data_IF_936574119030
#
_entry.id   IF_936574119030
#
_cell.length_a   1.000
_cell.length_b   1.000
_cell.length_c   1.000
_cell.angle_alpha   90.00
_cell.angle_beta   90.00
_cell.angle_gamma   90.00
#
_symmetry.space_group_name_H-M   'P 1'
#
loop_
_entity.id
_entity.type
_entity.pdbx_description
1 polymer ?
#
# COMPACT_ATOMS: atom_id res chain seq x y z
N UNK A 1 -27.94 15.21 -14.47
CA UNK A 1 -26.76 15.18 -13.27
C UNK A 1 -25.70 16.31 -13.14
N UNK A 2 -25.31 16.79 -12.39
CA UNK A 2 -23.57 18.07 -11.80
C UNK A 2 -22.78 17.54 -11.83
N UNK A 3 -21.82 17.21 -11.73
CA UNK A 3 -20.69 16.68 -11.54
C UNK A 3 -19.27 17.41 -10.95
N UNK A 4 -19.00 17.36 -10.00
CA UNK A 4 -18.21 18.32 -9.02
C UNK A 4 -16.80 17.74 -9.59
N UNK A 5 -15.65 17.87 -10.45
CA UNK A 5 -14.35 17.35 -10.17
C UNK A 5 -13.44 18.29 -9.85
N UNK A 6 -12.10 18.07 -9.01
CA UNK A 6 -11.50 18.87 -8.47
C UNK A 6 -9.91 17.86 -8.05
N UNK A 7 -9.67 17.48 -9.13
CA UNK A 7 -8.58 16.43 -9.46
C UNK A 7 -7.15 17.09 -9.60
N UNK A 8 -5.75 16.22 -8.91
CA UNK A 8 -4.62 16.58 -8.89
C UNK A 8 -4.02 15.19 -9.85
N UNK A 9 -4.15 14.50 -9.76
CA UNK A 9 -3.74 13.33 -10.71
C UNK A 9 -5.02 13.62 -11.98
N UNK A 10 -4.36 13.42 -13.21
CA UNK A 10 -5.32 13.25 -13.79
C UNK A 10 -5.67 12.24 -15.09
N UNK A 11 -4.68 10.90 -14.53
CA UNK A 11 -4.97 9.58 -14.91
C UNK A 11 -6.37 9.15 -14.96
N UNK A 12 -6.83 8.64 -16.16
CA UNK A 12 -8.25 8.20 -17.45
C UNK A 12 -8.99 9.24 -16.62
N UNK A 13 -8.65 10.63 -16.48
CA UNK A 13 -9.80 11.64 -16.75
C UNK A 13 -10.52 11.91 -17.42
N UNK A 14 -9.65 11.80 -19.01
CA UNK A 14 -10.59 12.29 -20.11
C UNK A 14 -11.55 10.95 -20.60
N UNK A 15 -11.29 9.66 -20.02
CA UNK A 15 -12.05 9.15 -20.15
C UNK A 15 -13.40 8.79 -19.06
N UNK A 16 -12.84 9.44 -18.39
CA UNK A 16 -14.13 9.55 -17.05
C UNK A 16 -15.00 10.73 -17.50
N UNK A 17 -14.65 11.88 -17.82
CA UNK A 17 -14.97 13.29 -18.32
C UNK A 17 -16.08 12.87 -19.35
N UNK A 18 -15.21 12.52 -20.24
CA UNK A 18 -16.02 12.23 -21.97
C UNK A 18 -17.24 11.28 -21.30
N UNK A 19 -16.94 10.18 -20.24
CA UNK A 19 -17.94 9.34 -20.46
C UNK A 19 -19.16 9.83 -18.99
N UNK A 20 -18.73 10.99 -18.88
CA UNK A 20 -20.12 11.54 -18.03
C UNK A 20 -20.40 12.44 -18.56
N UNK A 21 -20.19 13.51 -19.69
CA UNK A 21 -20.86 14.50 -20.58
C UNK A 21 -21.42 14.04 -21.75
N UNK A 22 -21.28 12.47 -21.97
CA UNK A 22 -22.15 11.59 -22.75
C UNK A 22 -22.97 11.36 -22.41
N UNK A 23 -23.43 10.80 -21.13
CA UNK A 23 -24.30 10.51 -20.45
C UNK A 23 -25.51 12.24 -20.25
N UNK A 24 -25.02 13.30 -20.70
CA UNK A 24 -25.67 14.30 -20.36
C UNK A 24 -25.28 14.93 -18.92
N UNK A 25 -24.01 14.97 -18.14
CA UNK A 25 -23.63 15.11 -17.35
C UNK A 25 -23.22 16.82 -17.24
N UNK A 26 -23.34 17.68 -16.74
CA UNK A 26 -22.78 19.17 -16.37
C UNK A 26 -21.38 19.20 -15.50
N UNK A 27 -20.58 19.46 -16.61
CA UNK A 27 -18.87 18.96 -15.45
C UNK A 27 -18.94 20.63 -14.97
N UNK A 28 -18.54 20.59 -13.78
CA UNK A 28 -18.11 21.61 -12.83
C UNK A 28 -16.73 21.51 -12.48
N UNK A 29 -15.66 22.09 -12.50
CA UNK A 29 -14.59 21.77 -11.86
C UNK A 29 -13.57 23.62 -11.28
N UNK A 30 -12.79 22.75 -10.79
CA UNK A 30 -11.64 23.27 -10.22
C UNK A 30 -10.72 24.01 -10.87
N UNK A 31 -9.56 25.32 -11.11
CA UNK A 31 -8.75 25.93 -11.94
C UNK A 31 -8.56 25.10 -13.11
N UNK A 32 -7.28 24.40 -12.50
CA UNK A 32 -5.99 23.18 -12.90
C UNK A 32 -7.01 21.79 -13.32
N UNK A 33 -7.97 21.84 -13.22
CA UNK A 33 -8.69 20.82 -13.83
C UNK A 33 -9.81 21.04 -14.80
N UNK A 34 -10.14 22.31 -14.60
CA UNK A 34 -11.26 23.14 -16.13
C UNK A 34 -10.38 23.16 -17.04
N UNK A 35 -9.26 23.70 -17.08
CA UNK A 35 -8.09 23.94 -17.86
C UNK A 35 -7.80 22.80 -18.75
N UNK A 36 -7.57 21.41 -18.06
CA UNK A 36 -7.18 19.92 -18.79
C UNK A 36 -8.28 19.89 -19.50
N UNK A 37 -9.35 20.01 -19.08
CA UNK A 37 -10.46 19.36 -19.51
C UNK A 37 -10.82 20.47 -20.97
N UNK A 38 -10.81 21.38 -20.77
CA UNK A 38 -10.99 22.84 -21.77
C UNK A 38 -10.37 22.18 -23.03
N UNK A 39 -8.68 22.16 -22.55
CA UNK A 39 -8.27 21.52 -23.57
C UNK A 39 -8.32 20.58 -24.55
N UNK A 40 -8.98 19.65 -23.93
CA UNK A 40 -9.48 18.35 -24.40
C UNK A 40 -10.68 18.47 -24.92
N UNK A 41 -11.17 19.78 -25.24
CA UNK A 41 -12.25 20.11 -26.23
C UNK A 41 -13.52 20.11 -25.33
N UNK A 42 -13.71 19.96 -24.08
CA UNK A 42 -15.07 19.60 -23.37
C UNK A 42 -15.28 21.57 -22.81
N UNK A 43 -16.31 21.65 -21.96
CA UNK A 43 -16.77 22.83 -21.58
C UNK A 43 -17.32 22.82 -19.83
N UNK A 44 -16.72 22.29 -19.19
CA UNK A 44 -16.55 22.36 -17.78
C UNK A 44 -17.31 24.21 -17.41
N UNK A 45 -18.44 24.34 -16.14
CA UNK A 45 -18.16 25.30 -16.01
C UNK A 45 -17.05 25.11 -14.69
N UNK A 46 -16.78 26.81 -14.27
CA UNK A 46 -15.88 26.53 -13.54
C UNK A 46 -16.28 27.25 -11.83
N UNK A 47 -15.33 26.72 -11.15
CA UNK A 47 -16.09 26.87 -9.64
C UNK A 47 -16.22 28.00 -9.28
N UNK A 48 -15.40 29.11 -10.30
CA UNK A 48 -15.14 30.80 -9.44
C UNK A 48 -16.28 31.22 -10.35
N UNK A 49 -17.06 30.91 -11.06
CA UNK A 49 -17.90 31.68 -11.75
C UNK A 49 -19.66 31.05 -10.71
N UNK A 50 -19.02 29.29 -10.12
CA UNK A 50 -20.43 29.55 -9.46
C UNK A 50 -20.42 29.73 -7.98
N UNK A 51 -19.29 30.26 -7.60
CA UNK A 51 -19.09 31.53 -6.17
C UNK A 51 -19.08 32.76 -6.34
N UNK A 52 -18.66 33.14 -7.48
CA UNK A 52 -18.64 34.64 -7.99
C UNK A 52 -17.59 35.50 -6.94
N UNK A 53 -15.85 34.14 -6.98
CA UNK A 53 -15.20 34.24 -5.90
C UNK A 53 -14.20 33.93 -6.89
N UNK A 54 -13.52 34.79 -7.04
CA UNK A 54 -11.62 34.25 -7.96
C UNK A 54 -11.21 33.45 -6.68
N UNK A 55 -10.15 32.10 -7.33
CA UNK A 55 -9.13 31.90 -6.14
C UNK A 55 -8.45 32.68 -6.13
N UNK A 56 -8.32 32.61 -4.63
CA UNK A 56 -7.45 33.35 -3.45
C UNK A 56 -6.23 32.45 -3.11
N UNK A 57 -5.18 33.53 -2.43
CA UNK A 57 -4.03 32.76 -1.54
C UNK A 57 -3.65 32.06 -2.62
N UNK A 58 -2.93 31.77 -4.17
CA UNK A 58 -2.15 30.90 -4.37
C UNK A 58 -3.09 29.86 -5.16
N UNK A 59 -4.39 29.62 -4.57
CA UNK A 59 -5.53 28.44 -4.87
C UNK A 59 -5.59 28.00 -3.87
N UNK A 60 -5.19 28.34 -2.63
CA UNK A 60 -5.41 27.60 -1.36
C UNK A 60 -6.80 27.57 -0.63
N UNK A 61 -7.47 29.04 -1.23
CA UNK A 61 -8.98 29.25 -1.02
C UNK A 61 -10.06 29.05 -2.51
N UNK A 62 -10.36 28.47 -3.02
CA UNK A 62 -11.07 28.54 -4.74
C UNK A 62 -12.56 27.24 -3.76
N UNK A 63 -12.65 26.31 -2.97
CA UNK A 63 -13.96 25.50 -3.07
C UNK A 63 -14.32 25.83 -1.77
N UNK A 64 -13.31 26.32 -0.98
CA UNK A 64 -14.37 26.58 0.49
C UNK A 64 -15.46 27.78 0.53
N UNK A 65 -16.45 27.54 -0.24
CA UNK A 65 -17.68 28.87 -0.56
C UNK A 65 -18.85 27.82 -0.16
N UNK A 66 -19.69 28.54 0.78
CA UNK A 66 -21.26 27.98 1.40
C UNK A 66 -21.68 27.47 0.15
N UNK A 67 -21.90 28.31 -1.05
CA UNK A 67 -22.73 27.76 -2.54
C UNK A 67 -21.88 25.83 -2.46
N UNK A 68 -20.67 26.07 -3.06
CA UNK A 68 -20.03 24.46 -2.97
C UNK A 68 -20.25 23.91 -2.09
N UNK A 69 -20.51 23.87 -1.01
CA UNK A 69 -20.45 22.86 -0.15
C UNK A 69 -22.08 22.48 0.36
N UNK A 70 -23.10 23.67 -0.05
CA UNK A 70 -24.82 23.75 0.13
C UNK A 70 -25.22 22.74 -0.80
N UNK A 71 -24.56 23.05 -2.39
CA UNK A 71 -25.03 21.75 -3.29
C UNK A 71 -24.17 20.99 -3.02
N UNK A 72 -23.11 20.34 -1.86
CA UNK A 72 -22.79 18.68 -2.05
C UNK A 72 -23.55 18.44 -0.60
N UNK A 73 -23.84 19.05 0.16
CA UNK A 73 -24.67 18.48 1.49
C UNK A 73 -25.74 18.50 1.93
N UNK A 74 -27.14 19.42 0.68
CA UNK A 74 -28.47 19.55 1.10
C UNK A 74 -28.77 18.27 1.18
N UNK A 75 -29.99 17.74 2.01
CA UNK A 75 -30.56 16.31 2.15
C UNK A 75 -31.87 16.81 1.30
N UNK A 76 -31.66 15.86 0.13
CA UNK A 76 -32.76 16.08 -0.83
C UNK A 76 -34.22 15.19 -0.04
N UNK A 77 -34.27 14.88 0.26
CA UNK A 77 -35.31 13.91 0.87
C UNK A 77 -36.08 15.19 2.46
N UNK A 78 -35.40 16.08 2.48
CA UNK A 78 -35.99 17.76 3.37
C UNK A 78 -36.01 18.47 2.37
N UNK A 79 -37.44 19.16 2.68
CA UNK A 79 -37.99 20.48 1.72
C UNK A 79 -37.29 21.72 2.28
N UNK A 80 -36.81 21.69 3.83
CA UNK A 80 -36.10 22.59 4.32
C UNK A 80 -34.65 23.11 3.31
N UNK A 81 -34.05 22.01 3.64
CA UNK A 81 -32.76 22.04 2.50
C UNK A 81 -32.86 22.40 1.09
N UNK A 82 -34.08 21.98 0.23
CA UNK A 82 -34.76 22.34 -0.94
C UNK A 82 -34.83 23.46 -0.59
N UNK A 83 -35.43 24.09 -0.01
CA UNK A 83 -36.58 25.37 -0.28
C UNK A 83 -35.20 26.37 0.05
N UNK A 84 -34.00 26.24 0.88
CA UNK A 84 -32.62 27.02 1.11
C UNK A 84 -31.60 26.93 -0.23
N UNK A 85 -31.36 25.66 -0.66
CA UNK A 85 -31.19 25.68 -2.34
C UNK A 85 -31.68 26.64 -3.37
N UNK A 86 -32.96 26.78 -3.46
CA UNK A 86 -34.05 27.23 -4.30
C UNK A 86 -33.44 29.08 -3.90
N UNK A 87 -33.91 29.39 -2.68
CA UNK A 87 -33.23 30.66 -2.35
C UNK A 87 -32.39 31.61 -2.58
N UNK A 88 -31.41 30.58 -2.28
CA UNK A 88 -29.74 31.07 -3.11
C UNK A 88 -29.43 30.71 -4.39
N UNK A 89 -30.56 30.09 -5.24
CA UNK A 89 -29.81 29.56 -6.58
C UNK A 89 -28.79 28.61 -6.78
N UNK A 90 -28.76 27.93 -6.17
CA UNK A 90 -27.29 26.75 -6.07
C UNK A 90 -28.37 25.40 -6.29
N UNK A 91 -27.90 24.58 -7.20
CA UNK A 91 -28.28 23.28 -7.66
C UNK A 91 -27.34 22.14 -7.42
N UNK A 92 -27.90 21.57 -6.78
CA UNK A 92 -27.34 19.92 -6.12
C UNK A 92 -26.34 19.14 -6.71
N UNK A 93 -24.86 19.01 -6.35
CA UNK A 93 -24.33 18.25 -6.89
C UNK A 93 -24.77 17.18 -6.77
N UNK A 94 -24.63 15.51 -7.81
CA UNK A 94 -24.75 14.40 -7.85
C UNK A 94 -23.28 13.59 -7.67
N UNK A 95 -22.22 13.86 -8.11
CA UNK A 95 -21.30 13.41 -7.97
C UNK A 95 -20.34 14.57 -8.01
N UNK A 96 -19.25 14.28 -6.82
CA UNK A 96 -18.12 14.53 -6.49
C UNK A 96 -16.77 14.10 -6.80
N UNK A 97 -15.79 14.46 -7.55
CA UNK A 97 -14.82 13.79 -7.87
C UNK A 97 -13.05 14.67 -7.55
N UNK A 98 -13.02 13.76 -6.60
CA UNK A 98 -11.69 14.32 -6.10
C UNK A 98 -10.60 14.05 -5.55
N UNK A 99 -9.20 13.59 -6.40
CA UNK A 99 -7.92 13.05 -5.55
C UNK A 99 -7.36 14.28 -4.95
N UNK A 100 -6.60 13.95 -3.70
CA UNK A 100 -5.71 14.60 -2.81
C UNK A 100 -4.12 14.99 -3.97
N UNK A 101 -3.88 15.62 -3.06
CA UNK A 101 -2.62 16.40 -3.30
C UNK A 101 -1.82 15.41 -2.74
N UNK A 102 -0.38 14.83 -3.66
CA UNK A 102 0.48 13.93 -3.21
C UNK A 102 1.07 14.36 -1.85
N UNK A 103 0.67 14.40 -1.23
CA UNK A 103 1.40 14.91 0.23
C UNK A 103 2.66 13.82 0.67
N UNK A 104 2.31 12.68 0.59
CA UNK A 104 3.08 11.57 1.07
C UNK A 104 4.60 11.30 0.02
N UNK A 105 3.92 11.41 -0.95
CA UNK A 105 5.16 11.14 -2.17
C UNK A 105 5.96 12.48 -2.29
N UNK A 106 5.83 13.76 -1.97
CA UNK A 106 6.64 14.63 -1.96
C UNK A 106 7.49 15.19 -0.81
N UNK A 107 6.48 14.36 0.60
CA UNK A 107 6.93 14.61 1.78
C UNK A 107 8.72 13.63 2.76
N UNK A 108 8.01 12.16 1.66
CA UNK A 108 9.37 11.67 1.83
C UNK A 108 10.27 11.77 0.57
N UNK A 109 10.51 12.42 0.08
CA UNK A 109 11.14 12.54 -1.28
C UNK A 109 12.22 12.80 -0.78
N UNK A 110 13.48 12.71 -1.01
CA UNK A 110 15.37 13.06 -0.81
C UNK A 110 15.24 14.86 -0.89
N UNK A 111 15.29 15.31 0.48
CA UNK A 111 15.80 16.79 -0.12
C UNK A 111 14.81 17.93 0.13
N UNK A 112 13.86 17.27 0.15
CA UNK A 112 11.95 18.03 0.19
C UNK A 112 12.19 19.00 1.38
N UNK A 113 12.24 20.36 1.42
CA UNK A 113 11.88 21.53 2.08
C UNK A 113 11.07 21.27 3.17
N UNK A 114 10.68 21.61 4.15
CA UNK A 114 9.57 21.55 4.91
C UNK A 114 8.15 22.59 4.27
N UNK A 115 8.66 24.00 3.78
CA UNK A 115 7.83 24.48 2.92
C UNK A 115 6.82 23.79 1.79
N UNK A 116 7.64 23.15 0.85
CA UNK A 116 7.53 22.27 0.16
C UNK A 116 6.25 21.32 0.02
N UNK A 117 6.51 20.38 1.53
CA UNK A 117 5.81 19.45 1.65
C UNK A 117 4.15 20.13 2.19
N UNK A 118 4.38 21.46 3.03
CA UNK A 118 3.59 21.97 3.73
C UNK A 118 2.52 22.90 2.38
N UNK A 119 2.89 23.19 1.45
CA UNK A 119 2.03 23.44 0.11
C UNK A 119 1.15 22.01 -0.67
N UNK A 120 1.52 20.85 0.21
CA UNK A 120 0.86 20.06 -0.35
C UNK A 120 -0.19 19.12 0.84
N UNK A 121 0.15 20.03 1.39
CA UNK A 121 -1.68 19.88 2.33
C UNK A 121 -2.80 20.88 2.34
N UNK A 122 -3.45 19.64 1.53
CA UNK A 122 -5.05 20.27 0.63
C UNK A 122 -5.72 19.99 1.90
N UNK A 123 -6.61 21.63 1.77
CA UNK A 123 -7.71 22.05 2.68
C UNK A 123 -8.82 21.41 1.66
N UNK A 124 -9.33 22.21 0.43
CA UNK A 124 -10.46 21.90 0.13
C UNK A 124 -10.80 20.34 -0.27
N UNK A 125 -9.67 19.95 -0.67
CA UNK A 125 -10.04 18.61 -1.56
C UNK A 125 -10.63 17.32 -0.44
N UNK A 126 -10.12 17.46 0.81
CA UNK A 126 -10.86 16.55 1.87
C UNK A 126 -12.25 16.74 2.26
N UNK A 127 -12.13 18.67 2.39
CA UNK A 127 -12.96 18.84 2.69
C UNK A 127 -14.19 18.51 1.77
N UNK A 128 -14.26 18.79 0.37
CA UNK A 128 -15.49 18.22 -0.57
C UNK A 128 -15.81 16.81 -0.19
N UNK A 129 -14.73 15.89 0.05
CA UNK A 129 -15.24 14.49 -0.54
C UNK A 129 -15.41 14.19 0.52
N UNK A 130 -15.24 14.57 2.04
CA UNK A 130 -15.87 14.31 3.30
C UNK A 130 -17.32 14.95 3.30
N UNK A 131 -17.88 15.91 2.43
CA UNK A 131 -18.85 16.53 2.40
C UNK A 131 -19.62 15.08 1.73
N UNK A 132 -19.20 14.98 0.31
CA UNK A 132 -20.07 14.17 -0.56
C UNK A 132 -19.81 12.90 0.27
N UNK A 133 -19.01 12.33 1.17
CA UNK A 133 -19.29 11.19 1.59
C UNK A 133 -19.90 10.76 2.62
N UNK A 134 -20.19 12.03 3.24
CA UNK A 134 -21.14 12.31 4.57
C UNK A 134 -22.61 12.59 4.00
N UNK A 135 -22.90 12.77 2.63
CA UNK A 135 -24.07 13.15 2.11
C UNK A 135 -24.13 11.86 0.82
N UNK A 136 -23.84 10.39 1.36
CA UNK A 136 -24.21 9.53 0.68
C UNK A 136 -25.48 9.10 -0.20
N UNK A 137 -26.40 8.96 0.81
CA UNK A 137 -27.73 9.03 0.56
C UNK A 137 -27.77 10.09 -0.81
N UNK A 138 -27.66 11.03 -1.44
CA UNK A 138 -27.63 11.28 -2.86
C UNK A 138 -26.37 11.87 -3.59
N UNK A 139 -25.12 11.54 -2.96
CA UNK A 139 -23.90 12.16 -3.88
C UNK A 139 -23.15 11.18 -3.50
N UNK A 140 -22.70 10.83 -4.78
CA UNK A 140 -21.65 9.92 -4.92
C UNK A 140 -19.92 10.52 -4.97
N UNK A 141 -18.89 10.53 -3.82
CA UNK A 141 -18.03 10.65 -3.44
C UNK A 141 -16.76 9.58 -4.04
N UNK A 142 -16.39 10.13 -5.50
CA UNK A 142 -15.12 9.51 -6.06
C UNK A 142 -13.61 9.90 -5.84
N UNK A 143 -12.68 8.97 -5.33
CA UNK A 143 -11.88 9.49 -4.75
C UNK A 143 -10.23 9.29 -5.52
N UNK A 144 -10.25 8.17 -6.33
CA UNK A 144 -9.51 7.31 -7.13
C UNK A 144 -9.70 6.71 -8.47
N UNK A 145 -8.93 7.43 -9.98
CA UNK A 145 -9.00 6.92 -10.82
C UNK A 145 -9.22 5.29 -11.22
N UNK A 146 -9.17 4.23 -10.55
CA UNK A 146 -9.33 3.27 -10.52
C UNK A 146 -11.29 3.18 -10.17
N UNK A 147 -11.67 3.97 -9.73
CA UNK A 147 -13.48 3.79 -9.04
C UNK A 147 -14.05 4.36 -10.58
N UNK A 148 -13.12 4.91 -11.39
CA UNK A 148 -14.02 5.49 -12.99
C UNK A 148 -14.61 4.90 -13.76
N UNK A 149 -13.85 3.38 -14.11
CA UNK A 149 -14.75 2.74 -14.75
C UNK A 149 -15.93 1.76 -14.34
N UNK A 150 -15.96 1.55 -13.28
CA UNK A 150 -17.32 1.03 -12.27
C UNK A 150 -18.13 1.72 -11.95
N UNK A 151 -18.31 3.17 -12.09
CA UNK A 151 -18.86 4.42 -12.11
C UNK A 151 -19.70 4.48 -13.15
N UNK A 152 -18.91 4.74 -14.19
CA UNK A 152 -19.33 5.10 -15.77
C UNK A 152 -20.44 3.82 -16.07
N UNK A 153 -20.10 2.36 -15.57
CA UNK A 153 -20.58 1.31 -16.01
C UNK A 153 -21.74 1.39 -15.41
N UNK A 154 -21.59 1.79 -14.10
CA UNK A 154 -23.34 1.50 -13.46
C UNK A 154 -24.36 2.69 -13.71
N UNK A 155 -23.55 3.84 -14.02
CA UNK A 155 -24.27 4.88 -14.45
C UNK A 155 -24.82 4.75 -16.01
N UNK A 156 -23.98 4.05 -16.90
CA UNK A 156 -24.61 3.58 -18.09
C UNK A 156 -25.91 2.76 -18.03
N UNK A 157 -26.11 1.61 -17.41
CA UNK A 157 -26.44 0.42 -17.43
C UNK A 157 -27.99 0.85 -16.54
N UNK A 158 -27.78 2.02 -15.49
CA UNK A 158 -28.94 2.08 -14.64
C UNK A 158 -29.65 3.45 -14.77
N UNK A 159 -28.66 4.46 -15.21
CA UNK A 159 -29.32 5.83 -15.58
C UNK A 159 -28.85 6.68 -13.98
N UNK A 160 -28.24 6.22 -12.77
CA UNK A 160 -27.74 6.59 -11.98
C UNK A 160 -27.05 5.64 -10.77
N UNK A 161 -26.55 5.80 -9.84
CA UNK A 161 -25.76 4.73 -8.84
C UNK A 161 -26.76 4.60 -7.76
N UNK A 162 -26.57 3.03 -7.10
CA UNK A 162 -27.24 2.57 -6.51
C UNK A 162 -26.85 3.25 -5.29
N UNK A 163 -27.67 2.78 -3.75
CA UNK A 163 -27.35 3.32 -2.58
C UNK A 163 -26.21 2.97 -2.08
N UNK A 164 -26.31 1.59 -2.65
CA UNK A 164 -25.00 0.59 -2.26
C UNK A 164 -23.62 0.98 -2.75
N UNK A 165 -23.26 1.33 -4.36
CA UNK A 165 -22.32 2.16 -4.89
C UNK A 165 -22.00 2.63 -4.33
N UNK A 166 -22.82 4.14 -3.47
CA UNK A 166 -22.79 5.76 -3.31
C UNK A 166 -22.28 4.92 -1.88
N UNK A 167 -22.67 4.11 -0.65
CA UNK A 167 -22.44 3.94 0.27
C UNK A 167 -20.67 3.79 0.28
N UNK A 168 -19.92 2.94 -0.78
CA UNK A 168 -19.00 1.83 -1.20
C UNK A 168 -18.19 3.40 -1.33
N UNK A 169 -18.12 3.90 -2.24
CA UNK A 169 -17.51 5.35 -2.75
C UNK A 169 -17.33 6.04 -1.71
N UNK A 170 -18.63 6.24 -0.44
CA UNK A 170 -18.27 7.09 1.01
C UNK A 170 -17.14 6.64 1.89
N UNK A 171 -17.40 5.07 1.64
CA UNK A 171 -16.47 4.47 2.74
C UNK A 171 -15.05 4.49 2.29
N UNK A 172 -14.93 4.24 0.89
CA UNK A 172 -13.31 4.81 0.09
C UNK A 172 -12.70 6.21 0.15
N UNK A 173 -14.13 7.28 0.45
CA UNK A 173 -13.68 8.26 0.36
C UNK A 173 -13.08 8.48 1.57
N UNK A 174 -13.85 8.51 2.60
CA UNK A 174 -13.55 8.59 3.73
C UNK A 174 -11.98 7.96 4.28
N UNK A 175 -11.95 6.44 3.72
CA UNK A 175 -10.74 5.66 3.95
C UNK A 175 -9.40 6.62 3.33
N UNK A 176 -9.69 7.36 2.20
CA UNK A 176 -8.43 8.37 1.49
C UNK A 176 -8.11 9.53 2.08
N UNK A 177 -9.34 9.89 3.10
CA UNK A 177 -9.08 11.31 3.45
C UNK A 177 -8.68 10.55 5.08
N UNK A 178 -8.42 9.57 5.26
CA UNK A 178 -8.20 9.07 6.59
C UNK A 178 -6.53 8.91 6.51
N UNK A 179 -6.66 8.48 5.65
CA UNK A 179 -4.79 7.94 4.85
C UNK A 179 -3.95 9.36 4.66
N UNK A 180 -4.31 10.39 4.20
CA UNK A 180 -4.17 11.88 4.30
C UNK A 180 -3.85 12.20 5.07
N UNK A 181 -4.96 12.43 6.06
CA UNK A 181 -4.41 12.74 7.25
C UNK A 181 -3.95 12.30 8.32
N UNK A 182 -3.28 10.39 8.74
CA UNK A 182 -2.34 10.21 8.83
C UNK A 182 -1.26 10.69 8.71
N UNK A 183 -1.24 10.24 7.26
CA UNK A 183 0.48 11.10 6.73
C UNK A 183 0.75 12.51 7.41
N UNK A 184 0.17 13.45 7.11
CA UNK A 184 0.73 14.78 7.61
C UNK A 184 0.87 14.72 9.12
N UNK A 185 -0.22 14.34 10.09
CA UNK A 185 0.11 14.32 11.47
C UNK A 185 1.11 13.23 11.53
N UNK A 186 1.71 11.47 11.00
CA UNK A 186 2.77 11.48 11.27
C UNK A 186 3.97 12.48 10.58
N UNK A 187 4.37 13.02 9.64
CA UNK A 187 5.36 13.85 9.06
C UNK A 187 5.40 15.00 10.09
N UNK A 188 4.51 15.34 10.90
CA UNK A 188 4.45 17.03 11.97
C UNK A 188 5.34 16.12 12.91
N UNK A 189 4.81 14.74 13.96
CA UNK A 189 5.05 14.23 14.77
C UNK A 189 6.64 13.81 14.54
N UNK A 190 6.93 13.71 13.69
CA UNK A 190 8.51 13.02 12.86
C UNK A 190 9.82 13.35 13.98
N UNK A 191 9.37 14.32 14.63
CA UNK A 191 10.20 15.57 15.21
C UNK A 191 10.80 14.42 16.72
N UNK A 192 9.75 13.43 17.06
CA UNK A 192 9.91 12.23 18.43
C UNK A 192 9.91 10.97 17.96
N UNK A 193 10.95 10.44 18.61
CA UNK A 193 11.05 8.92 18.58
C UNK A 193 9.57 7.90 18.46
N UNK A 194 8.67 8.65 19.43
CA UNK A 194 7.63 8.00 20.03
C UNK A 194 6.65 8.96 20.29
N UNK A 195 6.10 9.10 19.38
CA UNK A 195 4.91 10.67 19.48
C UNK A 195 4.10 10.29 20.70
N UNK A 196 3.22 11.00 21.37
CA UNK A 196 2.12 11.34 22.16
C UNK A 196 0.93 9.98 21.56
N UNK A 197 1.16 10.40 20.31
CA UNK A 197 -0.63 9.72 19.41
C UNK A 197 0.55 9.45 18.22
N UNK A 198 0.98 7.60 18.21
CA UNK A 198 1.03 6.74 17.20
C UNK A 198 -0.29 6.66 16.13
N UNK A 199 0.07 7.12 14.88
CA UNK A 199 -0.69 7.27 14.16
C UNK A 199 -0.52 5.82 13.09
N UNK A 200 -0.20 4.56 13.15
CA UNK A 200 0.26 3.87 11.63
C UNK A 200 -1.09 4.32 10.84
N UNK A 201 -1.00 4.14 9.62
CA UNK A 201 -1.82 3.63 8.64
C UNK A 201 -1.70 2.69 7.69
N UNK A 202 -2.44 1.48 7.57
CA UNK A 202 -2.31 0.46 6.48
C UNK A 202 -3.58 0.57 5.50
N UNK A 203 -2.99 0.53 4.12
CA UNK A 203 -3.64 -0.12 2.82
C UNK A 203 -3.18 -1.58 2.62
N UNK A 204 -4.57 -2.00 2.08
CA UNK A 204 -4.45 -3.28 1.66
C UNK A 204 -4.37 -3.48 0.42
N UNK A 205 -3.33 -4.36 0.43
CA UNK A 205 -2.48 -5.19 -0.57
C UNK A 205 -3.02 -6.29 -1.41
N UNK A 206 -3.53 -7.39 -0.42
CA UNK A 206 -4.89 -8.14 -1.17
C UNK A 206 -5.49 -8.95 -0.17
N UNK A 207 -6.59 -9.77 -0.53
CA UNK A 207 -6.86 -10.27 0.45
C UNK A 207 -6.42 -11.63 0.44
N UNK A 208 -6.82 -12.38 1.90
CA UNK A 208 -6.42 -13.77 1.71
C UNK A 208 -7.22 -15.12 1.85
N UNK A 209 -7.03 -16.27 1.70
CA UNK A 209 -8.37 -17.17 1.76
C UNK A 209 -8.60 -17.23 3.20
N UNK A 210 -7.79 -17.40 3.80
CA UNK A 210 -8.55 -17.25 5.39
C UNK A 210 -6.95 -16.77 6.32
N UNK A 211 -7.03 -16.40 7.69
CA UNK A 211 -5.68 -16.08 8.77
C UNK A 211 -4.92 -17.45 8.71
N UNK A 212 -4.47 -17.44 9.59
CA UNK A 212 -3.71 -18.88 10.24
C UNK A 212 -4.06 -19.83 10.68
N UNK A 213 -5.97 -19.79 10.68
CA UNK A 213 -6.22 -21.35 10.70
C UNK A 213 -7.73 -20.83 9.91
N UNK A 214 -8.30 -21.93 9.27
CA UNK A 214 -9.05 -21.35 7.78
C UNK A 214 -10.33 -21.01 8.30
N UNK A 215 -10.87 -21.10 9.49
CA UNK A 215 -12.25 -20.08 10.18
C UNK A 215 -12.24 -18.79 10.25
N UNK A 216 -10.76 -18.23 10.18
CA UNK A 216 -10.48 -16.86 10.57
C UNK A 216 -10.31 -16.22 8.99
N UNK A 217 -10.87 -15.12 8.97
CA UNK A 217 -10.64 -14.38 7.43
C UNK A 217 -9.67 -13.40 7.76
N UNK A 218 -8.70 -13.19 6.61
CA UNK A 218 -7.51 -12.16 6.34
C UNK A 218 -7.54 -11.75 5.12
N UNK A 219 -6.28 -10.40 5.65
CA UNK A 219 -5.86 -9.83 4.36
C UNK A 219 -4.83 -9.51 4.72
N UNK A 220 -3.71 -9.11 3.57
CA UNK A 220 -2.18 -8.86 3.96
C UNK A 220 -2.57 -7.23 3.50
N UNK A 221 -2.01 -6.01 4.42
CA UNK A 221 -2.00 -4.97 4.57
C UNK A 221 -0.59 -4.51 4.22
N UNK A 222 -0.21 -3.03 3.40
CA UNK A 222 1.18 -2.63 3.21
C UNK A 222 1.09 -1.41 4.32
N UNK A 223 1.70 -0.59 4.94
CA UNK A 223 2.06 0.18 5.57
C UNK A 223 1.95 1.59 3.99
N UNK A 224 1.36 2.83 4.48
CA UNK A 224 0.97 3.85 3.82
C UNK A 224 2.51 4.18 3.91
N UNK A 225 2.87 5.10 2.60
CA UNK A 225 4.50 5.74 2.64
C UNK A 225 5.78 5.06 3.18
N UNK A 226 5.29 3.94 3.36
CA UNK A 226 6.73 2.90 4.14
C UNK A 226 7.41 2.60 2.36
N UNK A 227 8.66 2.59 2.18
CA UNK A 227 9.49 2.66 1.20
C UNK A 227 9.04 0.99 0.39
N UNK A 228 9.36 0.62 0.87
CA UNK A 228 8.86 -1.24 0.96
C UNK A 228 7.89 -1.70 1.72
N UNK A 229 7.75 -2.77 1.28
CA UNK A 229 6.74 -4.35 2.22
C UNK A 229 7.19 -5.32 1.73
N UNK A 230 6.63 -6.16 2.63
CA UNK A 230 7.14 -8.08 2.50
C UNK A 230 7.09 -8.14 0.47
N UNK A 231 6.03 -7.71 -0.12
CA UNK A 231 5.96 -8.37 -1.51
C UNK A 231 6.64 -7.15 -2.61
N UNK A 232 7.46 -6.22 -1.85
CA UNK A 232 7.63 -5.03 -3.00
C UNK A 232 8.98 -5.94 -3.54
N UNK A 233 8.06 -5.23 -4.79
CA UNK A 233 9.69 -6.06 -5.96
C UNK A 233 9.58 -7.56 -6.25
N UNK A 234 8.75 -8.22 -6.04
CA UNK A 234 8.39 -10.19 -5.79
C UNK A 234 7.58 -9.82 -6.61
N UNK A 235 8.04 -11.20 -7.90
CA UNK A 235 6.81 -11.91 -8.55
C UNK A 235 6.97 -12.91 -8.47
N UNK A 236 5.72 -13.54 -8.60
CA UNK A 236 5.08 -14.99 -8.22
C UNK A 236 5.00 -15.52 -9.63
N UNK A 237 5.95 -16.41 -9.78
CA UNK A 237 6.41 -16.69 -11.18
C UNK A 237 5.49 -17.99 -11.36
N UNK A 238 5.17 -18.44 -10.55
CA UNK A 238 4.01 -19.93 -10.02
C UNK A 238 3.81 -19.89 -9.10
N UNK A 239 3.08 -20.97 -9.18
CA UNK A 239 2.42 -21.89 -7.62
C UNK A 239 0.79 -21.04 -7.53
N UNK A 240 0.13 -21.48 -6.12
CA UNK A 240 -1.00 -20.84 -5.66
C UNK A 240 -1.13 -19.74 -5.05
N UNK A 241 -2.04 -19.39 -5.05
CA UNK A 241 -2.04 -18.10 -4.15
C UNK A 241 -1.49 -18.21 -2.47
N UNK A 242 -0.84 -17.19 -2.20
CA UNK A 242 -0.07 -16.78 -1.05
C UNK A 242 -1.12 -16.68 0.66
N UNK A 243 -0.65 -17.93 0.98
CA UNK A 243 -1.32 -17.56 2.42
C UNK A 243 -1.10 -16.83 3.74
N UNK A 244 -1.91 -16.46 4.99
CA UNK A 244 -1.59 -16.07 5.72
C UNK A 244 -0.43 -16.52 6.45
N UNK A 245 0.19 -17.88 6.26
CA UNK A 245 1.38 -18.51 7.29
C UNK A 245 2.50 -18.26 5.86
N UNK A 246 2.33 -18.32 4.85
CA UNK A 246 3.31 -18.42 3.27
C UNK A 246 3.77 -16.70 3.84
N UNK A 247 3.16 -16.17 4.17
CA UNK A 247 3.86 -13.97 4.18
C UNK A 247 4.33 -14.45 5.85
N UNK A 248 3.77 -14.81 6.68
CA UNK A 248 4.41 -15.05 8.31
C UNK A 248 5.39 -15.73 7.62
N UNK A 249 5.81 -16.59 7.28
CA UNK A 249 7.25 -17.51 7.32
C UNK A 249 7.88 -16.96 6.43
N UNK A 250 7.68 -16.48 5.48
CA UNK A 250 8.56 -16.05 3.86
C UNK A 250 8.96 -14.73 5.18
N UNK A 251 8.08 -13.69 5.51
CA UNK A 251 8.65 -12.44 6.52
C UNK A 251 9.97 -12.66 7.40
N UNK A 252 9.64 -13.89 8.31
CA UNK A 252 10.87 -14.81 8.94
C UNK A 252 11.94 -14.77 8.31
N UNK A 253 11.71 -16.10 7.15
CA UNK A 253 12.63 -15.79 6.18
C UNK A 253 13.89 -14.97 5.61
N UNK A 254 13.07 -13.47 5.23
CA UNK A 254 13.31 -12.88 4.45
C UNK A 254 14.36 -11.87 5.42
N UNK A 255 13.86 -11.95 6.74
CA UNK A 255 14.29 -11.54 7.87
C UNK A 255 15.92 -12.01 7.98
N UNK A 256 15.98 -12.92 8.40
CA UNK A 256 16.74 -13.81 8.90
C UNK A 256 17.92 -14.00 7.42
N UNK A 257 17.93 -14.15 6.10
CA UNK A 257 18.65 -14.02 5.55
C UNK A 257 18.75 -12.72 5.04
N UNK A 258 18.48 -11.82 5.46
CA UNK A 258 19.46 -10.72 5.38
C UNK A 258 20.40 -10.20 6.02
N UNK A 259 20.64 -10.59 6.96
CA UNK A 259 21.25 -10.79 8.33
C UNK A 259 22.76 -11.42 7.62
N UNK A 260 22.66 -12.28 6.26
CA UNK A 260 23.76 -12.63 5.54
C UNK A 260 24.69 -12.15 4.69
N UNK A 261 25.78 -11.92 4.17
CA UNK A 261 26.73 -11.18 3.14
C UNK A 261 26.96 -12.63 2.08
N UNK A 262 27.44 -13.77 2.68
CA UNK A 262 27.54 -15.25 2.50
C UNK A 262 25.99 -15.83 1.71
N UNK A 263 26.14 -16.70 1.01
CA UNK A 263 25.30 -17.57 0.05
C UNK A 263 24.62 -18.37 1.13
N UNK A 264 23.51 -17.76 1.25
CA UNK A 264 22.33 -17.92 2.56
C UNK A 264 21.41 -19.10 1.94
N UNK A 265 20.93 -20.29 3.02
CA UNK A 265 19.63 -20.53 2.35
C UNK A 265 18.93 -20.58 4.02
N UNK A 266 17.77 -20.27 4.16
CA UNK A 266 17.29 -20.11 5.51
C UNK A 266 15.57 -20.79 4.81
N UNK A 267 15.57 -22.12 6.21
CA UNK A 267 13.98 -22.72 5.60
C UNK A 267 13.12 -22.35 6.62
N UNK A 268 11.86 -22.06 6.70
CA UNK A 268 11.58 -21.56 7.62
C UNK A 268 9.76 -22.39 7.89
N UNK A 269 9.22 -22.81 9.31
CA UNK A 269 8.15 -23.38 8.99
C UNK A 269 7.62 -23.37 10.62
N UNK A 270 6.01 -22.70 10.53
CA UNK A 270 5.55 -22.03 11.41
C UNK A 270 6.06 -20.90 12.20
N UNK A 271 6.68 -20.45 11.61
CA UNK A 271 7.44 -18.96 11.89
C UNK A 271 8.72 -19.22 12.86
N UNK A 272 8.77 -20.73 12.79
CA UNK A 272 10.53 -20.83 13.34
C UNK A 272 11.52 -21.55 12.00
N UNK A 273 12.81 -21.30 12.28
CA UNK A 273 13.36 -22.03 11.21
C UNK A 273 13.76 -23.18 11.65
N UNK A 274 13.81 -23.85 10.84
CA UNK A 274 14.03 -25.24 10.84
C UNK A 274 15.36 -25.23 10.09
N UNK A 275 16.18 -24.85 9.70
CA UNK A 275 17.57 -25.05 9.11
C UNK A 275 17.63 -23.65 8.57
N UNK A 276 19.27 -23.15 8.86
CA UNK A 276 19.92 -22.27 8.08
C UNK A 276 21.16 -22.28 8.07
N UNK A 277 21.68 -22.02 7.28
CA UNK A 277 23.26 -22.10 6.40
C UNK A 277 23.66 -21.01 5.79
N UNK A 278 25.20 -20.89 5.86
CA UNK A 278 26.12 -20.19 4.96
C UNK A 278 26.91 -20.80 4.38
N UNK A 279 27.50 -20.38 3.46
CA UNK A 279 28.09 -21.44 2.44
C UNK A 279 29.24 -20.53 1.18
N UNK A 280 30.32 -21.14 0.73
CA UNK A 280 30.60 -20.73 -0.55
C UNK A 280 29.77 -20.69 -1.83
N UNK A 281 28.95 -21.70 -1.98
CA UNK A 281 27.84 -21.83 -2.66
C UNK A 281 26.43 -21.51 -2.38
N UNK A 282 25.17 -21.46 -2.78
CA UNK A 282 24.36 -21.40 -2.84
C UNK A 282 23.59 -23.13 -2.47
N UNK A 283 23.98 -23.80 -3.28
CA UNK A 283 24.25 -25.70 -3.44
C UNK A 283 24.49 -25.95 -1.93
N UNK A 284 25.60 -25.68 -1.78
CA UNK A 284 25.74 -26.07 -0.33
C UNK A 284 24.94 -25.26 0.86
N UNK A 285 24.57 -24.53 0.90
CA UNK A 285 24.12 -23.53 1.81
C UNK A 285 22.44 -24.25 1.66
N UNK A 286 21.59 -24.60 0.65
CA UNK A 286 20.60 -25.07 0.85
C UNK A 286 20.64 -26.65 1.15
N UNK A 287 22.09 -27.30 1.08
CA UNK A 287 22.63 -28.78 1.34
C UNK A 287 22.37 -28.78 2.79
N UNK A 288 23.26 -28.02 3.56
CA UNK A 288 23.02 -27.63 4.60
C UNK A 288 22.23 -27.38 5.39
N UNK A 289 21.36 -26.22 5.26
CA UNK A 289 20.38 -25.66 6.05
C UNK A 289 19.37 -27.15 5.84
N UNK A 290 19.06 -27.97 4.50
CA UNK A 290 17.97 -29.11 4.37
C UNK A 290 18.36 -30.30 5.56
N UNK A 291 20.00 -30.38 5.71
CA UNK A 291 20.79 -31.42 6.46
C UNK A 291 20.67 -31.08 7.87
N UNK A 292 19.87 -29.83 8.40
CA UNK A 292 19.74 -29.27 9.71
C UNK A 292 18.44 -30.33 10.45
N UNK A 293 17.82 -29.95 9.56
CA UNK A 293 16.45 -31.15 10.00
C UNK A 293 15.42 -31.65 9.22
N UNK A 294 16.12 -32.89 8.23
CA UNK A 294 15.18 -32.80 7.12
C UNK A 294 13.64 -33.58 7.19
N UNK A 295 13.42 -33.25 8.09
CA UNK A 295 11.75 -33.60 8.61
C UNK A 295 10.80 -32.44 8.64
N UNK A 296 11.68 -31.71 9.56
CA UNK A 296 10.55 -30.24 9.89
C UNK A 296 11.21 -29.40 8.79
N UNK A 297 11.73 -29.44 7.48
CA UNK A 297 11.63 -28.74 6.37
C UNK A 297 10.88 -29.11 5.37
N UNK A 298 9.51 -30.49 5.57
CA UNK A 298 8.94 -31.08 4.45
C UNK A 298 7.62 -29.94 4.70
N UNK A 299 7.73 -28.96 3.27
CA UNK A 299 6.62 -28.15 3.41
C UNK A 299 7.00 -26.89 4.19
N UNK A 300 8.33 -26.67 3.89
CA UNK A 300 8.70 -25.15 4.58
C UNK A 300 8.76 -24.06 3.54
N UNK A 301 8.99 -22.95 3.84
CA UNK A 301 9.32 -21.59 3.12
C UNK A 301 10.74 -21.97 2.95
N UNK A 302 11.41 -21.83 1.56
CA UNK A 302 12.72 -21.44 1.46
C UNK A 302 12.76 -20.51 1.05
N UNK A 303 13.65 -19.52 1.37
CA UNK A 303 14.44 -18.19 1.17
C UNK A 303 15.95 -18.30 0.76
N UNK A 304 16.70 -17.74 -0.31
CA UNK A 304 17.47 -17.91 -0.44
C UNK A 304 18.46 -16.59 -1.04
N UNK A 305 19.43 -16.21 -0.98
CA UNK A 305 19.91 -14.61 -0.99
C UNK A 305 20.58 -14.89 -2.32
N UNK A 306 20.71 -15.96 -3.30
CA UNK A 306 21.57 -15.97 -4.29
C UNK A 306 20.64 -16.56 -5.22
N UNK A 307 21.02 -16.07 -6.90
CA UNK A 307 20.05 -16.71 -8.02
C UNK A 307 20.22 -18.31 -8.03
N UNK A 308 19.29 -19.23 -8.46
CA UNK A 308 19.06 -19.98 -8.12
C UNK A 308 19.29 -21.48 -10.03
N UNK A 309 20.44 -21.63 -9.80
CA UNK A 309 20.43 -22.35 -11.44
C UNK A 309 20.11 -23.80 -11.72
N UNK A 310 20.23 -24.31 -12.46
CA UNK A 310 19.35 -25.49 -12.71
C UNK A 310 19.38 -26.71 -12.07
N UNK A 311 21.01 -27.14 -11.61
CA UNK A 311 21.18 -28.50 -10.91
C UNK A 311 20.27 -27.66 -9.24
N UNK A 312 20.37 -26.61 -8.89
CA UNK A 312 19.85 -26.63 -7.09
C UNK A 312 18.35 -26.45 -7.71
N UNK A 313 17.85 -25.89 -8.76
CA UNK A 313 16.41 -25.77 -8.99
C UNK A 313 16.21 -27.42 -8.87
N UNK A 314 16.49 -28.32 -9.92
CA UNK A 314 16.04 -29.76 -9.82
C UNK A 314 16.03 -30.38 -8.43
N UNK A 315 17.21 -30.36 -8.29
CA UNK A 315 17.29 -30.76 -6.44
C UNK A 315 15.81 -30.21 -5.36
N UNK A 316 15.92 -29.03 -5.50
CA UNK A 316 14.72 -28.27 -4.71
C UNK A 316 13.29 -29.01 -5.16
N UNK A 317 13.03 -29.47 -6.50
CA UNK A 317 12.00 -30.04 -6.75
C UNK A 317 11.84 -31.24 -6.00
N UNK A 318 12.78 -31.92 -5.71
CA UNK A 318 12.45 -33.47 -5.58
C UNK A 318 11.88 -33.41 -3.74
N UNK A 319 12.16 -31.89 -3.36
CA UNK A 319 11.61 -31.93 -2.31
C UNK A 319 9.92 -31.42 -2.23
N UNK A 320 8.98 -31.72 -0.71
CA UNK A 320 8.10 -30.62 -1.30
C UNK A 320 8.46 -29.16 -0.59
N UNK A 321 8.23 -28.19 -1.02
CA UNK A 321 8.25 -26.79 -0.74
C UNK A 321 7.21 -26.09 -0.78
N UNK A 322 6.38 -25.17 0.27
CA UNK A 322 5.49 -24.27 -0.17
C UNK A 322 5.64 -23.17 -0.84
N UNK A 323 6.93 -22.60 -0.68
CA UNK A 323 7.03 -20.86 -1.46
C UNK A 323 8.78 -21.35 -1.46
N UNK A 324 9.18 -20.72 -2.37
CA UNK A 324 10.57 -21.03 -2.75
C UNK A 324 10.89 -19.54 -3.02
N UNK A 325 11.30 -18.43 -2.39
CA UNK A 325 11.80 -17.58 -2.61
C UNK A 325 13.56 -17.21 -3.36
N UNK A 326 14.08 -16.34 -4.42
CA UNK A 326 15.18 -16.03 -4.71
C UNK A 326 15.41 -15.28 -5.28
N UNK A 327 16.33 -14.13 -5.54
CA UNK A 327 16.93 -13.03 -6.19
C UNK A 327 16.40 -13.47 -7.48
N UNK A 328 16.41 -14.69 -7.97
CA UNK A 328 15.91 -14.96 -9.70
C UNK A 328 16.21 -16.37 -9.91
N UNK A 329 16.04 -16.87 -10.97
CA UNK A 329 16.01 -18.18 -10.98
C UNK A 329 16.50 -18.62 -12.60
N UNK A 330 17.00 -19.23 -13.27
CA UNK A 330 17.71 -19.63 -14.83
C UNK A 330 16.56 -20.92 -15.49
N UNK A 331 16.09 -20.56 -16.59
CA UNK A 331 15.19 -21.23 -16.91
C UNK A 331 14.76 -22.49 -17.19
N UNK A 332 16.00 -23.04 -16.58
CA UNK A 332 16.32 -24.60 -16.59
C UNK A 332 15.85 -24.95 -14.90
N UNK A 333 16.19 -24.25 -14.22
CA UNK A 333 15.31 -24.50 -12.74
C UNK A 333 13.61 -24.25 -12.48
N UNK A 334 13.75 -23.37 -13.70
CA UNK A 334 11.57 -23.15 -13.87
C UNK A 334 11.15 -23.97 -14.05
N UNK A 335 12.05 -24.63 -15.38
CA UNK A 335 10.92 -25.79 -15.82
C UNK A 335 11.15 -26.57 -14.75
N UNK A 336 11.93 -27.70 -13.87
CA UNK A 336 11.99 -28.33 -12.77
C UNK A 336 11.08 -27.97 -12.07
N UNK A 337 11.28 -26.72 -10.58
CA UNK A 337 10.20 -26.48 -9.84
C UNK A 337 8.84 -26.37 -10.31
N UNK A 338 8.64 -25.60 -11.89
CA UNK A 338 6.92 -25.71 -11.91
C UNK A 338 6.54 -27.03 -12.31
N UNK A 339 6.82 -27.81 -12.35
CA UNK A 339 6.64 -29.47 -12.65
C UNK A 339 5.98 -29.60 -11.31
N UNK A 340 6.31 -29.09 -9.85
CA UNK A 340 5.17 -29.15 -8.79
C UNK A 340 4.09 -28.14 -8.81
N UNK A 341 2.93 -28.22 -9.08
CA UNK A 341 2.05 -27.16 -9.32
C UNK A 341 1.81 -25.99 -7.86
N UNK A 342 1.94 -27.02 -6.90
CA UNK A 342 1.60 -26.36 -5.33
C UNK A 342 2.44 -24.99 -5.07
N UNK A 343 3.77 -25.27 -5.71
CA UNK A 343 4.54 -24.44 -4.98
C UNK A 343 4.66 -23.07 -5.24
N UNK A 344 4.65 -22.19 -4.71
CA UNK A 344 4.59 -20.75 -4.99
C UNK A 344 6.37 -20.40 -5.25
N UNK A 345 7.10 -20.01 -6.33
CA UNK A 345 7.84 -19.70 -6.77
C UNK A 345 8.03 -18.18 -7.09
N UNK A 346 8.78 -17.47 -6.28
CA UNK A 346 9.21 -15.98 -6.18
C UNK A 346 10.73 -15.62 -6.36
N UNK A 347 10.29 -14.23 -7.25
CA UNK A 347 11.62 -14.25 -7.40
C UNK A 347 11.69 -12.44 -6.92
N UNK A 348 12.60 -12.62 -5.86
CA UNK A 348 12.94 -10.99 -5.35
C UNK A 348 14.36 -10.30 -5.71
N UNK A 349 13.74 -9.21 -6.23
CA UNK A 349 14.39 -8.22 -7.35
C UNK A 349 14.50 -7.13 -6.33
N UNK A 350 14.02 -7.38 -4.69
CA UNK A 350 14.23 -5.80 -3.46
C UNK A 350 15.88 -5.55 -3.38
N UNK A 351 16.47 -4.23 -3.47
CA UNK A 351 17.62 -4.28 -3.48
C UNK A 351 18.13 -2.79 -2.59
N UNK A 352 16.49 -2.18 -1.78
CA UNK A 352 16.78 -1.32 -1.54
C UNK A 352 16.68 -1.91 0.40
N UNK A 353 17.71 -1.19 1.44
CA UNK A 353 18.01 -1.74 2.46
C UNK A 353 17.04 -1.36 3.80
N UNK A 354 16.86 -2.14 4.66
CA UNK A 354 16.31 -1.78 5.85
C UNK A 354 16.20 -0.36 6.20
N UNK A 355 15.36 0.48 6.33
CA UNK A 355 15.07 1.89 6.99
C UNK A 355 15.56 1.86 7.78
N UNK A 356 16.76 2.40 8.96
CA UNK A 356 16.98 1.87 10.70
C UNK A 356 15.40 2.89 11.25
N UNK A 357 15.01 3.89 10.46
CA UNK A 357 13.76 4.72 11.40
C UNK A 357 12.57 3.53 11.42
N UNK A 358 12.43 2.67 10.64
CA UNK A 358 11.28 1.92 10.83
C UNK A 358 10.96 1.33 12.21
N UNK A 359 9.82 1.17 12.51
CA UNK A 359 9.61 0.61 13.74
C UNK A 359 8.52 -0.37 13.30
N UNK A 360 9.11 -1.49 14.37
CA UNK A 360 8.54 -2.23 14.88
C UNK A 360 7.64 -2.40 16.19
N UNK A 361 6.56 -3.24 15.91
CA UNK A 361 5.26 -3.13 16.98
C UNK A 361 4.29 -4.09 16.63
N UNK A 362 3.94 -4.43 18.34
CA UNK A 362 3.19 -5.69 18.28
C UNK A 362 2.01 -5.32 19.31
N UNK A 363 0.98 -6.16 18.50
CA UNK A 363 -0.37 -5.96 19.17
C UNK A 363 -0.42 -6.72 20.50
N UNK A 364 -0.86 -5.86 21.18
CA UNK A 364 -1.14 -6.04 22.49
C UNK A 364 -2.50 -6.50 23.23
N UNK A 365 -2.99 -6.69 23.99
CA UNK A 365 -4.56 -6.58 24.45
C UNK A 365 -4.97 -5.36 24.55
N UNK A 366 -5.64 -4.47 23.97
CA UNK A 366 -6.26 -3.31 24.20
C UNK A 366 -4.96 -2.40 23.59
N UNK A 367 -4.23 -2.88 23.11
CA UNK A 367 -2.96 -2.25 23.13
C UNK A 367 -1.43 -2.45 22.19
N UNK A 368 -0.72 -1.42 21.89
CA UNK A 368 0.29 -1.39 20.66
C UNK A 368 1.80 -1.49 21.50
N UNK A 369 2.98 -2.41 21.48
CA UNK A 369 4.30 -2.29 21.76
C UNK A 369 5.06 -1.99 20.75
N UNK A 370 5.80 -0.46 20.86
CA UNK A 370 6.37 0.34 19.63
C UNK A 370 7.71 0.12 20.00
N UNK A 371 8.73 0.13 19.76
CA UNK A 371 9.98 -0.25 19.28
C UNK A 371 10.53 0.59 18.12
N UNK A 372 12.33 0.34 18.47
CA UNK A 372 12.75 0.22 17.20
C UNK A 372 13.25 -1.27 16.58
N UNK A 373 13.24 -1.36 15.61
CA UNK A 373 13.75 -2.43 14.65
C UNK A 373 15.41 -3.19 14.89
N UNK A 374 15.32 -4.44 15.94
CA UNK A 374 16.44 -4.70 15.69
C UNK A 374 17.75 -4.83 14.26
N UNK A 375 18.62 -4.02 14.21
CA UNK A 375 19.15 -3.57 13.15
C UNK A 375 21.26 -3.02 13.90
N UNK A 376 21.10 -3.22 14.96
CA UNK A 376 22.86 -3.71 15.09
C UNK A 376 23.24 -4.79 14.80
N UNK A 377 24.58 -4.45 15.26
CA UNK A 377 25.94 -5.45 14.28
C UNK A 377 26.74 -5.13 15.34
N UNK A 378 26.63 -6.86 16.30
CA UNK A 378 27.08 -7.43 17.31
C UNK A 378 28.64 -7.64 16.51
N UNK A 379 30.00 -7.29 15.94
CA UNK A 379 31.14 -7.54 15.44
C UNK A 379 31.74 -8.68 15.98
N UNK A 380 32.84 -9.25 15.41
CA UNK A 380 33.94 -10.04 16.32
C UNK A 380 34.94 -9.41 16.99
N UNK A 381 34.42 -7.90 16.96
CA UNK A 381 36.08 -6.61 17.67
C UNK A 381 34.83 -6.47 18.93
N UNK A 382 33.94 -6.75 18.95
CA UNK A 382 32.74 -6.55 20.48
C UNK A 382 32.86 -7.80 21.46
N UNK A 383 33.44 -8.74 20.89
CA UNK A 383 33.53 -10.36 21.29
C UNK A 383 34.19 -10.54 22.09
N UNK A 384 34.49 -11.00 23.44
CA UNK A 384 35.82 -11.96 23.77
C UNK A 384 35.65 -12.87 24.65
N UNK A 385 36.78 -13.50 24.47
CA UNK A 385 36.83 -14.93 25.46
C UNK A 385 37.02 -15.20 26.63
N UNK A 386 35.45 -15.43 27.17
CA UNK A 386 35.99 -15.46 28.72
C UNK A 386 37.25 -16.73 29.23
N UNK A 387 37.11 -17.94 28.11
CA UNK A 387 37.56 -18.97 28.53
C UNK A 387 38.20 -19.38 27.35
N UNK A 388 39.59 -20.69 27.00
CA UNK A 388 39.63 -20.99 26.08
C UNK A 388 40.07 -20.26 24.65
N UNK A 389 40.52 -20.57 23.58
CA UNK A 389 41.03 -19.56 22.61
C UNK A 389 40.33 -20.35 21.04
N UNK A 390 39.14 -19.94 21.15
CA UNK A 390 38.87 -20.48 19.84
C UNK A 390 39.49 -20.24 18.45
N UNK A 391 39.51 -21.24 17.50
CA UNK A 391 40.18 -21.11 16.24
C UNK A 391 39.08 -20.05 15.76
N UNK A 392 39.83 -19.57 14.18
CA UNK A 392 38.99 -18.73 13.06
C UNK A 392 37.98 -19.53 12.61
N UNK A 393 38.15 -20.52 12.65
CA UNK A 393 36.98 -21.92 12.36
C UNK A 393 35.94 -21.41 13.15
N UNK A 394 36.46 -22.07 14.36
CA UNK A 394 35.04 -21.96 15.70
C UNK A 394 34.62 -20.47 15.75
N UNK A 395 35.31 -18.97 15.75
CA UNK A 395 34.75 -17.86 15.44
C UNK A 395 33.48 -17.86 14.45
N UNK A 396 33.95 -18.11 13.37
CA UNK A 396 33.15 -18.47 11.86
C UNK A 396 31.69 -19.00 12.47
N UNK A 397 31.82 -20.25 13.18
CA UNK A 397 30.95 -20.83 13.76
C UNK A 397 29.71 -20.06 14.73
N UNK A 398 30.89 -19.24 15.64
CA UNK A 398 30.02 -18.82 16.85
C UNK A 398 29.43 -17.56 16.21
N UNK A 399 29.93 -16.54 15.53
CA UNK A 399 29.34 -15.23 14.49
C UNK A 399 28.20 -15.91 13.66
N UNK A 400 28.02 -17.20 13.21
CA UNK A 400 26.80 -17.66 12.29
C UNK A 400 26.08 -17.82 13.38
N UNK A 401 25.87 -18.51 14.29
CA UNK A 401 24.83 -18.83 15.24
C UNK A 401 24.53 -17.32 16.68
N UNK A 402 25.27 -16.55 16.62
CA UNK A 402 24.72 -15.18 17.03
C UNK A 402 23.90 -14.02 16.00
#
# INVERSE_FOLDING_TARGET
MRALISVYDKTDLEDFARGLEALGAELVASGGTAAYLEELGLRPARVDELTDVPELLGGRVKTLHPRVHAAILARRDRDDDLAALEEHDIEPFDLVCVNLYPFLEVATRYGTQEHEAVEMIDIGGPTMLRGAAKNFAHVAAVSRPDQYGRVLHELRETGGLSLETRRALAAEAFATTAVFEAAVARWFADREAFPEVFTPVFTKCRDLAYGENPHQRAAYYEEAGARRHLLSRVDQLHGKDLSFNNLADLSAGRACAAEFTLACCVIVKHGNPCGVAVAATIEEAYERALACDPLSTYGGVVVLNRRVGRELGERIAEQFVEVLLAPGFDDGALDALRAKPGTRILADTERRQTNPGERDYRRVLGGVLVQDRDADVDDRAGMSAVCGSPSEGDWGNLLFAW
#
